data_IF_517550666475
#
_entry.id   IF_517550666475
#
_cell.length_a   1.000
_cell.length_b   1.000
_cell.length_c   1.000
_cell.angle_alpha   90.00
_cell.angle_beta   90.00
_cell.angle_gamma   90.00
#
_symmetry.space_group_name_H-M   'P 1'
#
loop_
_entity.id
_entity.type
_entity.pdbx_description
1 polymer ?
#
# COMPACT_ATOMS: atom_id res chain seq x y z
N UNK A 1 29.73 3.14 -11.11
CA UNK A 1 28.60 2.44 -10.55
C UNK A 1 27.83 2.04 -12.11
N UNK A 2 27.77 1.06 -12.66
CA UNK A 2 27.46 0.28 -13.85
C UNK A 2 25.78 0.09 -13.64
N UNK A 3 25.04 1.24 -13.95
CA UNK A 3 23.21 0.89 -14.42
C UNK A 3 23.38 -0.11 -15.76
N UNK A 4 24.23 -0.79 -15.81
CA UNK A 4 24.22 -1.48 -16.89
C UNK A 4 23.05 -2.57 -16.53
N UNK A 5 23.18 -3.17 -15.01
CA UNK A 5 22.28 -4.10 -14.91
C UNK A 5 20.72 -3.58 -14.62
N UNK A 6 20.70 -2.71 -14.86
CA UNK A 6 19.02 -2.19 -14.84
C UNK A 6 19.56 -1.07 -15.95
N UNK A 7 18.62 -0.76 -17.14
CA UNK A 7 18.68 -0.34 -18.44
C UNK A 7 17.61 0.25 -18.23
N UNK A 8 16.16 0.12 -17.37
CA UNK A 8 15.23 1.22 -17.13
C UNK A 8 15.96 2.64 -16.49
N UNK A 9 16.80 2.04 -15.48
CA UNK A 9 17.24 2.93 -14.79
C UNK A 9 18.29 4.13 -15.49
N UNK A 10 18.92 3.67 -16.52
CA UNK A 10 19.76 4.35 -17.32
C UNK A 10 19.03 5.06 -18.66
N UNK A 11 17.79 4.89 -18.92
CA UNK A 11 16.82 5.16 -19.19
C UNK A 11 16.37 6.26 -19.25
N UNK A 12 15.58 6.05 -17.76
CA UNK A 12 14.86 7.27 -16.53
C UNK A 12 16.22 8.46 -16.68
N UNK A 13 17.17 8.55 -16.10
CA UNK A 13 18.01 9.11 -15.93
C UNK A 13 18.45 10.13 -17.33
N UNK A 14 19.00 9.39 -18.78
CA UNK A 14 19.01 9.79 -19.86
C UNK A 14 18.39 10.18 -20.84
N UNK A 15 16.78 9.80 -20.59
CA UNK A 15 15.70 10.50 -21.32
C UNK A 15 14.75 11.46 -20.72
N UNK A 16 14.92 11.95 -19.09
CA UNK A 16 14.57 12.70 -18.16
C UNK A 16 13.01 12.44 -18.16
N UNK A 17 12.97 11.06 -18.15
CA UNK A 17 11.71 10.16 -18.40
C UNK A 17 11.01 10.37 -17.05
N UNK A 18 9.59 10.63 -16.52
CA UNK A 18 8.98 10.91 -14.68
C UNK A 18 8.40 9.97 -15.13
N UNK A 19 9.29 8.64 -15.54
CA UNK A 19 8.03 7.02 -15.75
C UNK A 19 9.12 6.21 -15.13
N UNK A 20 9.26 4.94 -14.40
CA UNK A 20 9.89 3.96 -13.67
C UNK A 20 8.97 2.54 -13.56
N UNK A 21 9.28 1.75 -15.11
CA UNK A 21 8.78 0.43 -14.80
C UNK A 21 9.92 -0.48 -14.82
N UNK A 22 9.67 -1.39 -13.73
CA UNK A 22 10.89 -2.46 -13.27
C UNK A 22 10.01 -3.74 -13.57
N UNK A 23 10.07 -4.87 -14.12
CA UNK A 23 9.47 -5.71 -14.45
C UNK A 23 10.41 -7.34 -14.11
N UNK A 24 10.11 -7.95 -13.19
CA UNK A 24 10.37 -9.83 -13.36
C UNK A 24 12.29 -9.61 -13.29
N UNK A 25 12.46 -9.21 -11.86
CA UNK A 25 14.10 -8.70 -11.84
C UNK A 25 14.95 -10.29 -11.83
N UNK A 26 14.30 -11.50 -11.90
CA UNK A 26 14.67 -12.65 -11.56
C UNK A 26 16.11 -12.68 -12.54
N UNK A 27 17.09 -12.65 -11.44
CA UNK A 27 18.38 -13.00 -12.52
C UNK A 27 19.05 -11.70 -12.51
N UNK A 28 18.46 -10.44 -12.33
CA UNK A 28 19.21 -9.41 -11.40
C UNK A 28 20.23 -9.93 -10.43
N UNK A 29 21.10 -9.75 -10.25
CA UNK A 29 21.65 -9.84 -9.02
C UNK A 29 22.52 -8.58 -8.81
N UNK A 30 22.51 -7.52 -8.18
CA UNK A 30 22.68 -5.86 -8.44
C UNK A 30 24.09 -6.43 -7.12
N UNK A 31 24.78 -5.90 -7.55
CA UNK A 31 25.72 -5.38 -6.42
C UNK A 31 25.66 -4.94 -5.20
N UNK A 32 24.44 -4.46 -5.01
CA UNK A 32 23.88 -3.36 -3.96
C UNK A 32 23.11 -3.96 -3.46
N UNK A 33 22.91 -3.79 -2.11
CA UNK A 33 21.52 -4.22 -1.45
C UNK A 33 20.26 -3.26 -1.50
N UNK A 34 19.10 -3.55 -1.81
CA UNK A 34 17.49 -3.21 -2.09
C UNK A 34 17.74 -1.81 -1.71
N UNK A 35 18.04 -1.64 -0.64
CA UNK A 35 18.16 -0.31 0.34
C UNK A 35 19.24 0.83 -0.08
N UNK A 36 20.21 0.56 -1.00
CA UNK A 36 21.23 1.38 -1.69
C UNK A 36 20.32 1.64 -3.01
N UNK A 37 19.76 0.63 -3.58
CA UNK A 37 19.68 0.52 -5.01
C UNK A 37 18.38 1.87 -4.77
N UNK A 38 17.56 1.35 -4.30
CA UNK A 38 16.50 2.25 -3.87
C UNK A 38 16.79 3.49 -3.97
N UNK A 39 17.63 3.89 -2.90
CA UNK A 39 18.42 5.15 -2.57
C UNK A 39 18.82 5.12 -3.71
N UNK A 40 19.91 5.03 -4.57
CA UNK A 40 20.55 5.65 -5.75
C UNK A 40 19.43 6.24 -6.51
N UNK A 41 17.95 5.38 -6.22
CA UNK A 41 17.29 5.38 -7.74
C UNK A 41 16.24 6.56 -7.28
N UNK A 42 15.85 6.80 -6.46
CA UNK A 42 14.83 7.56 -5.95
C UNK A 42 14.81 9.28 -5.45
N UNK A 43 16.62 9.00 -4.98
CA UNK A 43 17.02 10.24 -4.36
C UNK A 43 17.64 11.13 -5.40
N UNK A 44 18.09 10.47 -6.75
CA UNK A 44 18.45 11.46 -8.27
C UNK A 44 17.54 11.29 -9.07
N UNK A 45 16.28 10.42 -8.87
CA UNK A 45 14.99 11.18 -9.54
C UNK A 45 14.04 11.36 -8.97
N UNK A 46 14.06 13.16 -8.70
CA UNK A 46 12.68 13.38 -7.76
C UNK A 46 11.65 14.17 -8.28
N UNK A 47 11.77 13.67 -9.64
CA UNK A 47 10.74 14.54 -10.76
C UNK A 47 10.04 12.92 -11.05
N UNK A 48 10.16 11.89 -10.42
CA UNK A 48 9.44 10.81 -11.13
C UNK A 48 7.76 11.12 -10.81
N UNK A 49 6.87 10.73 -11.53
CA UNK A 49 5.50 10.81 -11.26
C UNK A 49 4.69 9.44 -11.36
N UNK A 50 5.56 8.33 -11.97
CA UNK A 50 5.00 6.99 -11.89
C UNK A 50 5.95 6.12 -11.68
N UNK A 51 6.03 5.44 -11.08
CA UNK A 51 6.51 4.40 -10.57
C UNK A 51 5.92 2.88 -10.30
N UNK A 52 6.42 1.84 -10.93
CA UNK A 52 5.74 0.50 -11.33
C UNK A 52 6.94 -0.82 -10.78
N UNK A 53 6.99 -1.09 -10.16
CA UNK A 53 7.66 -2.59 -10.00
C UNK A 53 6.93 -3.68 -9.83
N UNK A 54 7.43 -4.50 -10.12
CA UNK A 54 6.41 -5.84 -10.39
C UNK A 54 7.35 -7.14 -10.22
N UNK A 55 6.94 -8.21 -9.76
CA UNK A 55 7.54 -9.62 -9.56
C UNK A 55 9.57 -9.37 -9.45
N UNK A 56 9.75 -8.44 -8.50
CA UNK A 56 11.04 -7.97 -7.70
C UNK A 56 11.56 -8.95 -6.72
N UNK A 57 10.90 -9.38 -6.12
CA UNK A 57 11.02 -9.85 -4.52
C UNK A 57 11.09 -8.92 -3.16
N UNK A 58 10.85 -7.68 -3.89
CA UNK A 58 11.25 -6.60 -2.81
C UNK A 58 10.28 -6.93 -1.37
N UNK A 59 10.78 -6.76 -0.42
CA UNK A 59 10.57 -7.00 0.93
C UNK A 59 9.98 -5.72 1.75
N UNK A 60 10.60 -4.77 1.26
CA UNK A 60 10.27 -3.38 2.28
C UNK A 60 10.29 -2.11 1.01
N UNK A 61 9.97 -0.85 1.26
CA UNK A 61 9.99 0.40 0.87
C UNK A 61 11.19 1.53 1.36
N UNK A 62 12.21 1.69 0.49
CA UNK A 62 13.24 2.74 1.55
C UNK A 62 12.30 3.87 1.62
N UNK A 63 12.91 4.63 2.54
CA UNK A 63 12.31 5.77 2.63
C UNK A 63 12.75 6.68 2.02
N UNK A 64 13.61 6.80 0.86
CA UNK A 64 14.26 7.28 -0.25
C UNK A 64 13.39 7.77 -1.27
N UNK A 65 12.01 6.45 -1.44
CA UNK A 65 10.88 6.85 -2.26
C UNK A 65 10.17 8.55 -1.81
N UNK A 66 10.42 8.82 -0.28
CA UNK A 66 9.93 10.33 -0.10
C UNK A 66 10.58 11.50 -1.36
N UNK A 67 11.81 11.51 -1.25
CA UNK A 67 12.28 11.76 -2.12
C UNK A 67 11.57 12.44 -3.62
N UNK A 68 10.62 11.29 -4.54
CA UNK A 68 9.78 11.43 -5.31
C UNK A 68 8.95 12.21 -4.79
N UNK A 69 8.52 13.41 -4.67
CA UNK A 69 7.50 14.34 -3.84
C UNK A 69 6.35 14.60 -4.64
N UNK A 70 6.65 14.70 -5.99
CA UNK A 70 5.80 14.52 -7.66
C UNK A 70 5.07 13.54 -8.08
N UNK A 71 5.47 12.42 -7.24
CA UNK A 71 4.57 10.95 -7.63
C UNK A 71 3.26 11.07 -7.38
N UNK A 72 2.34 10.84 -8.50
CA UNK A 72 0.99 10.88 -8.76
C UNK A 72 0.92 8.95 -8.27
N UNK A 73 0.99 8.46 -9.05
CA UNK A 73 0.91 6.82 -9.62
C UNK A 73 1.40 5.94 -8.83
N UNK A 74 1.89 5.44 -7.65
CA UNK A 74 2.98 4.09 -7.22
C UNK A 74 2.10 2.99 -7.19
N UNK A 75 3.04 1.97 -8.02
CA UNK A 75 2.46 0.20 -8.42
C UNK A 75 3.46 -0.52 -7.64
N UNK A 76 3.46 -1.55 -6.90
CA UNK A 76 4.20 -2.51 -6.47
C UNK A 76 3.66 -3.60 -6.38
N UNK A 77 3.04 -4.59 -6.93
CA UNK A 77 2.37 -5.68 -7.71
C UNK A 77 3.27 -6.88 -7.89
N UNK A 78 2.59 -7.99 -7.28
CA UNK A 78 3.85 -9.40 -7.17
C UNK A 78 5.12 -8.97 -6.43
N UNK A 79 5.02 -8.63 -5.63
CA UNK A 79 6.34 -8.62 -4.27
C UNK A 79 6.07 -9.28 -3.34
N UNK A 80 7.22 -9.34 -1.99
CA UNK A 80 7.39 -9.84 -1.07
C UNK A 80 7.05 -8.40 0.28
N UNK A 81 6.32 -7.98 0.26
CA UNK A 81 5.93 -6.79 1.07
C UNK A 81 5.54 -6.75 2.19
N UNK A 82 6.21 -6.94 3.03
CA UNK A 82 5.44 -7.39 4.37
C UNK A 82 5.37 -6.44 5.31
N UNK A 83 4.29 -5.93 6.03
CA UNK A 83 3.62 -5.48 6.92
C UNK A 83 4.17 -5.75 8.46
N UNK A 84 4.71 -4.93 9.24
CA UNK A 84 5.16 -5.01 10.61
C UNK A 84 3.85 -4.26 11.34
N UNK A 85 3.76 -4.90 12.42
CA UNK A 85 2.70 -4.09 13.31
C UNK A 85 3.55 -3.68 14.03
N UNK A 86 2.74 -2.11 14.49
CA UNK A 86 3.68 -1.61 15.60
C UNK A 86 4.14 -1.95 17.27
N UNK A 87 3.05 -2.92 17.10
CA UNK A 87 3.74 -3.97 18.58
C UNK A 87 4.91 -4.99 18.27
N UNK A 88 4.88 -5.39 17.28
CA UNK A 88 5.77 -6.72 16.62
C UNK A 88 7.21 -5.87 16.31
N UNK A 89 7.23 -4.68 15.92
CA UNK A 89 8.49 -4.50 15.51
C UNK A 89 9.84 -4.77 16.44
N UNK A 90 9.30 -4.42 18.21
CA UNK A 90 10.55 -4.64 19.07
C UNK A 90 10.53 -5.92 19.08
N UNK A 91 9.88 -7.19 18.70
CA UNK A 91 10.59 -8.57 18.96
C UNK A 91 11.33 -9.03 17.44
N UNK A 92 10.97 -8.60 16.68
CA UNK A 92 11.63 -8.94 15.33
C UNK A 92 13.21 -8.73 15.03
N UNK A 93 14.02 -9.15 15.99
CA UNK A 93 15.43 -8.75 16.62
C UNK A 93 16.32 -9.62 15.64
N UNK A 94 16.04 -10.40 15.02
CA UNK A 94 16.54 -11.57 14.22
C UNK A 94 16.85 -10.83 12.92
N UNK A 95 16.12 -9.83 12.18
CA UNK A 95 16.88 -9.09 10.65
C UNK A 95 17.09 -8.27 10.92
N UNK A 96 18.21 -7.61 11.88
CA UNK A 96 18.33 -6.28 12.19
C UNK A 96 19.77 -6.05 12.48
N UNK A 97 20.00 -5.89 10.90
CA UNK A 97 21.64 -5.15 11.09
C UNK A 97 21.17 -3.69 11.62
N UNK A 98 21.97 -3.77 13.16
CA UNK A 98 22.44 -2.27 14.17
C UNK A 98 21.11 -1.47 13.92
N UNK A 99 19.96 -1.75 15.02
CA UNK A 99 19.40 -0.80 15.94
C UNK A 99 18.29 0.31 15.73
N UNK A 100 17.45 -0.48 14.36
CA UNK A 100 16.39 0.36 13.82
C UNK A 100 15.47 -0.74 14.29
N UNK A 101 14.11 -0.16 15.20
CA UNK A 101 12.77 -0.58 15.24
C UNK A 101 12.15 -0.89 13.70
N UNK A 102 12.12 -2.18 13.74
CA UNK A 102 11.60 -1.82 12.41
C UNK A 102 9.61 -1.94 12.81
N UNK A 103 9.20 -0.29 12.22
CA UNK A 103 7.52 0.15 12.17
C UNK A 103 7.29 -0.43 11.01
N UNK A 104 6.13 -0.27 10.64
CA UNK A 104 5.22 -0.12 9.30
C UNK A 104 5.99 1.36 8.73
N UNK A 105 6.43 1.92 9.63
CA UNK A 105 6.76 3.76 8.75
C UNK A 105 8.11 3.37 8.57
N UNK A 106 8.67 2.38 9.15
CA UNK A 106 10.51 2.19 8.56
C UNK A 106 10.51 1.19 7.13
N UNK A 107 9.16 0.58 6.85
CA UNK A 107 8.87 -0.20 5.84
C UNK A 107 8.64 0.61 4.94
N UNK A 108 6.93 1.47 4.65
CA UNK A 108 6.51 2.38 4.26
C UNK A 108 6.65 3.24 4.78
N UNK A 109 7.86 4.59 4.17
CA UNK A 109 7.09 6.55 4.09
C UNK A 109 6.35 6.88 3.02
N UNK A 110 5.08 7.25 3.40
CA UNK A 110 4.48 7.37 2.46
C UNK A 110 4.12 9.17 2.73
N UNK A 111 5.20 9.40 4.24
CA UNK A 111 4.63 11.11 4.34
C UNK A 111 4.59 12.28 3.39
N UNK A 112 5.76 12.34 2.36
CA UNK A 112 6.03 13.16 1.73
C UNK A 112 5.22 13.08 0.10
N UNK A 113 4.53 12.29 0.34
CA UNK A 113 3.69 11.42 -1.32
C UNK A 113 2.34 12.03 -1.38
N UNK A 114 2.51 13.81 -1.51
CA UNK A 114 0.77 14.33 -0.89
C UNK A 114 0.48 14.57 -2.46
N UNK A 115 1.40 14.34 -3.52
CA UNK A 115 1.17 14.37 -5.04
C UNK A 115 0.01 13.07 -5.09
N UNK A 116 0.19 11.72 -4.15
CA UNK A 116 0.54 10.50 -4.62
C UNK A 116 -1.82 10.63 -5.01
N UNK A 117 -1.78 9.88 -6.09
CA UNK A 117 -3.62 9.80 -6.60
C UNK A 117 -3.64 8.46 -5.85
N UNK A 118 -3.26 7.37 -6.78
CA UNK A 118 -3.34 6.11 -7.07
C UNK A 118 -1.80 5.17 -6.38
N UNK A 119 -2.25 4.33 -4.78
CA UNK A 119 -1.93 3.72 -4.84
C UNK A 119 -1.81 2.01 -4.87
N UNK A 120 -1.01 1.41 -5.63
CA UNK A 120 -1.19 -0.45 -5.73
C UNK A 120 -0.07 -1.24 -5.21
N UNK A 121 -0.47 -1.91 -4.12
CA UNK A 121 0.54 -2.66 -3.22
C UNK A 121 -0.52 -4.07 -3.15
N UNK A 122 -1.04 -4.33 -4.47
CA UNK A 122 -1.71 -5.61 -4.74
C UNK A 122 -0.72 -6.45 -4.77
N UNK A 123 -0.93 -8.25 -4.23
CA UNK A 123 -0.01 -9.02 -4.63
C UNK A 123 0.89 -9.16 -3.80
N UNK A 124 0.75 -9.06 -2.56
CA UNK A 124 1.79 -9.06 -1.56
C UNK A 124 1.77 -9.56 -0.48
N UNK A 125 2.41 -9.48 0.64
CA UNK A 125 2.48 -10.16 2.42
C UNK A 125 2.07 -9.67 3.15
N UNK A 126 1.27 -8.30 2.94
CA UNK A 126 0.82 -6.86 4.05
C UNK A 126 -0.09 -8.14 4.99
N UNK A 127 0.26 -7.77 6.07
CA UNK A 127 -0.78 -8.23 7.29
C UNK A 127 -1.99 -7.32 7.84
N UNK A 128 -1.63 -6.16 7.81
CA UNK A 128 -2.50 -5.04 8.35
C UNK A 128 -2.00 -3.86 6.86
N UNK A 129 -3.02 -2.58 7.40
CA UNK A 129 -2.92 -1.38 6.26
C UNK A 129 -1.42 -0.79 7.10
N UNK A 130 -0.78 -0.62 6.11
CA UNK A 130 0.34 0.65 6.83
C UNK A 130 -0.17 1.33 7.41
N UNK A 131 0.25 1.93 8.58
CA UNK A 131 -0.13 3.07 9.17
C UNK A 131 0.25 4.51 8.89
N UNK A 132 1.62 4.32 8.20
CA UNK A 132 1.69 5.80 7.15
C UNK A 132 0.85 6.24 6.08
N UNK A 133 -0.09 5.05 5.34
CA UNK A 133 -1.49 5.36 4.57
C UNK A 133 -2.63 6.55 5.50
N UNK A 134 -2.91 6.44 7.06
CA UNK A 134 -3.51 6.73 7.99
C UNK A 134 -3.13 8.13 8.80
N UNK A 135 -2.06 8.29 8.14
CA UNK A 135 -1.62 9.76 8.63
C UNK A 135 -1.83 11.01 8.55
N UNK A 136 -2.94 11.28 7.21
CA UNK A 136 -3.44 12.15 7.11
C UNK A 136 -2.69 12.85 5.68
N UNK A 137 -1.72 12.47 5.11
CA UNK A 137 -0.40 13.05 4.58
C UNK A 137 -1.11 13.29 2.78
N UNK A 138 -2.15 11.75 2.61
CA UNK A 138 -1.95 11.45 1.12
C UNK A 138 -3.47 11.90 1.15
N UNK A 139 -3.57 13.39 0.93
CA UNK A 139 -4.85 14.15 1.00
C UNK A 139 -5.31 14.44 -0.51
N UNK A 140 -4.39 13.99 -1.53
CA UNK A 140 -5.20 13.60 -2.86
C UNK A 140 -5.32 12.12 -3.62
N UNK A 141 -4.98 11.18 -2.34
CA UNK A 141 -5.40 9.94 -3.14
C UNK A 141 -6.40 9.89 -3.11
N UNK A 142 -6.97 8.83 -4.07
CA UNK A 142 -8.36 8.48 -4.03
C UNK A 142 -8.53 6.91 -5.09
N UNK A 143 -7.92 6.14 -5.30
CA UNK A 143 -7.48 4.61 -5.26
C UNK A 143 -6.28 4.44 -4.85
N UNK A 144 -6.99 3.26 -3.76
CA UNK A 144 -6.35 2.49 -2.76
C UNK A 144 -6.55 0.62 -3.53
N UNK A 145 -5.02 0.05 -4.19
CA UNK A 145 -5.47 -1.62 -4.16
C UNK A 145 -4.64 -2.05 -2.98
N UNK A 146 -5.43 -3.18 -2.21
CA UNK A 146 -4.56 -4.00 -1.56
C UNK A 146 -5.12 -5.40 -1.19
N UNK A 147 -5.74 -5.49 -2.75
CA UNK A 147 -6.36 -7.04 -2.85
C UNK A 147 -5.06 -8.04 -2.80
N UNK A 148 -5.46 -9.54 -2.31
CA UNK A 148 -4.94 -10.75 -2.71
C UNK A 148 -3.41 -10.43 -2.01
N UNK A 149 -3.87 -9.46 -0.33
CA UNK A 149 -2.49 -9.31 0.76
C UNK A 149 -2.79 -10.72 1.61
N UNK A 150 -2.21 -10.62 2.82
CA UNK A 150 -2.69 -11.21 4.16
C UNK A 150 -3.42 -10.45 5.55
N UNK A 151 -4.06 -9.38 4.97
CA UNK A 151 -4.46 -8.33 5.54
C UNK A 151 -5.43 -8.89 6.41
N UNK A 152 -5.30 -8.47 8.11
CA UNK A 152 -6.49 -9.55 9.15
C UNK A 152 -7.35 -8.68 9.50
N UNK A 153 -6.09 -7.23 9.62
CA UNK A 153 -7.00 -5.89 10.31
C UNK A 153 -6.57 -4.80 9.33
N UNK A 154 -8.12 -4.01 9.27
CA UNK A 154 -8.11 -2.82 8.81
C UNK A 154 -7.98 -1.67 9.84
N UNK A 155 -7.28 -0.60 9.96
CA UNK A 155 -7.16 0.20 11.05
C UNK A 155 -8.69 1.50 10.77
N UNK A 156 -9.21 2.00 11.70
CA UNK A 156 -10.22 2.79 12.06
C UNK A 156 -10.32 4.03 11.72
N UNK A 157 -8.51 4.33 11.13
CA UNK A 157 -8.32 6.03 10.34
C UNK A 157 -8.37 5.49 9.21
N UNK A 158 -8.81 5.07 8.20
CA UNK A 158 -8.70 4.86 6.87
C UNK A 158 -9.75 6.07 6.23
N UNK A 159 -10.57 6.41 6.96
CA UNK A 159 -11.27 7.54 7.02
C UNK A 159 -11.25 8.87 6.39
N UNK A 160 -9.67 8.93 7.29
CA UNK A 160 -9.08 10.03 6.56
C UNK A 160 -8.12 10.14 5.64
N UNK A 161 -8.28 9.66 4.71
CA UNK A 161 -8.11 9.08 2.95
C UNK A 161 -9.72 10.21 2.20
N UNK A 162 -9.97 11.42 2.71
CA UNK A 162 -10.92 12.47 2.32
C UNK A 162 -11.49 11.74 0.95
N UNK A 163 -10.84 11.88 0.35
CA UNK A 163 -10.29 11.89 -1.27
C UNK A 163 -11.03 9.94 -2.14
N UNK A 164 -10.89 9.05 -1.23
CA UNK A 164 -10.90 8.05 -1.62
C UNK A 164 -12.04 7.32 -2.48
N UNK A 165 -12.38 7.09 -3.79
CA UNK A 165 -12.95 6.68 -4.51
C UNK A 165 -13.19 5.33 -4.69
N UNK A 166 -11.96 4.58 -4.67
CA UNK A 166 -11.48 3.31 -5.13
C UNK A 166 -10.71 2.81 -4.03
N UNK A 167 -11.87 1.98 -3.56
CA UNK A 167 -11.02 0.78 -2.32
C UNK A 167 -11.26 -0.79 -2.79
N UNK A 168 -9.73 -1.78 -2.86
CA UNK A 168 -10.01 -2.55 -3.06
C UNK A 168 -9.49 -3.26 -1.94
N UNK A 169 -9.56 -4.46 -1.22
CA UNK A 169 -9.58 -5.12 -0.22
C UNK A 169 -9.86 -6.51 -0.47
N UNK A 170 -10.26 -6.78 -1.58
CA UNK A 170 -10.39 -8.40 -2.21
C UNK A 170 -9.33 -9.59 -1.67
N UNK A 171 -9.95 -10.81 -1.48
CA UNK A 171 -8.93 -11.78 -1.61
C UNK A 171 -7.53 -11.26 -0.65
N UNK A 172 -8.30 -10.92 1.21
CA UNK A 172 -7.58 -10.64 2.05
C UNK A 172 -8.07 -11.62 3.31
N UNK A 173 -7.71 -11.57 4.29
CA UNK A 173 -8.08 -12.46 5.89
C UNK A 173 -8.75 -11.42 6.96
N UNK A 174 -9.92 -10.87 6.40
CA UNK A 174 -10.20 -9.80 6.90
C UNK A 174 -11.83 -10.77 7.58
N UNK A 175 -11.69 -10.81 8.52
CA UNK A 175 -13.03 -11.14 9.53
C UNK A 175 -13.81 -9.79 10.17
N UNK A 176 -13.49 -8.32 9.84
CA UNK A 176 -14.37 -7.46 10.45
C UNK A 176 -14.17 -6.41 9.56
N UNK A 177 -15.06 -5.05 9.58
CA UNK A 177 -14.14 -3.78 9.25
C UNK A 177 -14.65 -2.65 9.97
N UNK A 178 -13.56 -1.55 10.29
CA UNK A 178 -14.16 -0.76 11.13
C UNK A 178 -15.11 0.04 10.71
N UNK A 179 -16.01 0.37 11.52
CA UNK A 179 -17.15 1.34 11.06
C UNK A 179 -16.64 2.60 10.40
N UNK A 180 -15.77 2.97 10.49
CA UNK A 180 -15.13 4.13 9.77
C UNK A 180 -15.05 4.49 8.48
N UNK A 181 -15.46 2.45 7.23
CA UNK A 181 -15.12 2.58 6.29
C UNK A 181 -16.72 2.85 6.14
N UNK A 182 -18.30 2.79 6.65
CA UNK A 182 -19.35 2.95 6.63
C UNK A 182 -19.13 4.99 6.25
N UNK A 183 -18.38 5.73 6.56
CA UNK A 183 -17.64 7.37 6.22
C UNK A 183 -17.58 7.40 5.22
N UNK A 184 -17.07 6.72 4.41
CA UNK A 184 -15.98 7.03 3.31
C UNK A 184 -16.85 7.74 1.96
N UNK A 185 -17.31 9.20 2.52
CA UNK A 185 -18.21 9.49 1.41
C UNK A 185 -18.64 9.82 -0.19
N UNK A 186 -17.23 9.48 -0.67
CA UNK A 186 -16.79 9.93 -1.58
C UNK A 186 -16.30 8.45 -2.34
N UNK A 187 -16.42 7.21 -1.90
CA UNK A 187 -16.49 5.76 -1.98
C UNK A 187 -17.21 5.59 -3.01
N UNK A 188 -16.72 4.85 -4.36
CA UNK A 188 -17.63 4.68 -5.64
C UNK A 188 -17.48 3.23 -5.94
N UNK A 189 -16.33 2.67 -5.59
CA UNK A 189 -15.76 1.40 -6.04
C UNK A 189 -15.06 0.75 -4.15
N UNK A 190 -16.06 -0.44 -3.79
CA UNK A 190 -15.65 -0.75 -3.15
C UNK A 190 -15.66 -2.61 -3.18
N UNK A 191 -14.57 -2.86 -2.87
CA UNK A 191 -14.22 -4.47 -3.08
C UNK A 191 -13.84 -5.38 -2.00
N UNK A 192 -14.63 -5.76 -1.36
CA UNK A 192 -14.41 -6.67 -0.26
C UNK A 192 -14.37 -8.07 -0.39
N UNK A 193 -14.96 -8.40 -1.30
CA UNK A 193 -14.97 -9.94 -2.16
C UNK A 193 -14.01 -11.10 -2.06
N UNK A 194 -13.94 -12.60 -1.28
CA UNK A 194 -13.26 -13.15 -1.23
C UNK A 194 -12.72 -12.83 0.19
N UNK A 195 -12.82 -12.54 1.35
CA UNK A 195 -12.97 -12.00 2.68
C UNK A 195 -13.59 -13.07 3.93
N UNK A 196 -12.68 -13.56 4.84
CA UNK A 196 -13.40 -14.63 5.50
C UNK A 196 -14.14 -13.71 6.66
N UNK A 197 -14.77 -13.36 6.81
CA UNK A 197 -16.22 -11.80 7.43
C UNK A 197 -16.84 -12.87 8.39
N UNK A 198 -17.31 -12.76 9.20
CA UNK A 198 -17.75 -13.57 10.73
C UNK A 198 -18.87 -13.61 10.20
N UNK A 199 -20.01 -12.34 10.22
CA UNK A 199 -21.41 -12.21 9.63
C UNK A 199 -21.34 -12.81 8.40
N UNK A 200 -22.40 -13.74 8.40
CA UNK A 200 -22.10 -14.48 7.16
C UNK A 200 -23.15 -14.13 6.21
N UNK A 201 -24.37 -12.70 6.86
CA UNK A 201 -24.60 -12.02 6.17
C UNK A 201 -24.18 -10.53 5.06
N UNK A 202 -23.42 -10.13 5.93
CA UNK A 202 -22.37 -9.20 5.53
C UNK A 202 -21.24 -10.05 4.10
N UNK A 203 -20.64 -11.09 4.59
CA UNK A 203 -20.25 -12.16 3.89
C UNK A 203 -20.98 -11.98 2.09
N UNK A 204 -21.97 -12.35 2.49
CA UNK A 204 -22.85 -12.79 1.44
C UNK A 204 -22.68 -11.35 0.75
N UNK A 205 -23.56 -9.95 1.17
CA UNK A 205 -23.02 -9.10 0.59
C UNK A 205 -21.83 -8.45 0.15
N UNK A 206 -20.80 -8.37 0.45
CA UNK A 206 -19.32 -8.22 0.09
C UNK A 206 -19.02 -8.71 -0.95
N UNK A 207 -19.17 -10.32 -1.20
CA UNK A 207 -18.94 -11.27 -2.32
C UNK A 207 -20.15 -10.97 -3.30
N UNK A 208 -21.31 -10.11 -3.09
CA UNK A 208 -22.10 -10.02 -4.12
C UNK A 208 -22.19 -8.86 -5.40
N UNK A 209 -21.51 -9.31 -6.56
CA UNK A 209 -20.87 -8.67 -7.75
C UNK A 209 -22.18 -7.58 -8.04
N UNK A 210 -23.45 -7.79 -7.83
CA UNK A 210 -24.87 -6.81 -8.18
C UNK A 210 -24.80 -5.76 -7.07
N UNK A 211 -24.08 -6.63 -5.76
CA UNK A 211 -24.64 -5.14 -4.87
C UNK A 211 -24.05 -3.93 -4.97
N UNK A 212 -25.10 -2.46 -4.43
CA UNK A 212 -24.05 -1.37 -4.66
C UNK A 212 -23.72 -1.15 -3.52
N UNK A 213 -22.06 -0.63 -4.19
CA UNK A 213 -21.55 -0.25 -2.51
C UNK A 213 -22.18 0.76 -1.40
N UNK A 214 -23.23 1.74 -1.78
CA UNK A 214 -24.10 2.26 -0.55
C UNK A 214 -24.41 1.62 -0.08
N UNK A 215 -24.94 0.10 -0.24
CA UNK A 215 -26.22 -0.98 0.69
C UNK A 215 -24.47 -1.77 1.04
N UNK A 216 -23.68 -1.98 0.60
CA UNK A 216 -22.11 -2.28 1.88
C UNK A 216 -21.40 -1.30 2.65
N UNK A 217 -21.64 -0.10 2.78
CA UNK A 217 -21.37 1.05 3.44
C UNK A 217 -22.27 1.43 3.85
N UNK A 218 -23.70 1.04 3.94
CA UNK A 218 -24.63 1.33 4.78
C UNK A 218 -24.56 -0.03 5.90
N UNK A 219 -24.81 -0.82 5.54
CA UNK A 219 -24.66 -1.87 6.20
C UNK A 219 -23.12 -2.07 7.31
N UNK A 220 -22.32 -1.42 7.06
CA UNK A 220 -20.97 -1.21 8.19
C UNK A 220 -21.65 -0.38 8.66
N UNK A 221 -21.92 0.82 8.16
CA UNK A 221 -22.51 2.07 8.95
C UNK A 221 -23.85 1.90 10.53
N UNK A 222 -24.40 0.97 10.05
CA UNK A 222 -25.51 0.18 11.20
C UNK A 222 -24.67 -0.52 12.03
N UNK A 223 -24.41 -1.37 11.87
CA UNK A 223 -23.45 -1.83 12.68
C UNK A 223 -21.93 -1.75 13.54
N UNK A 224 -22.11 -0.22 12.80
CA UNK A 224 -21.02 0.49 14.39
C UNK A 224 -21.37 0.25 15.62
N UNK A 225 -20.86 0.27 16.80
CA UNK A 225 -21.06 0.47 17.90
C UNK A 225 -21.94 1.45 18.08
N UNK A 226 -23.14 1.49 19.16
CA UNK A 226 -23.50 2.62 19.67
C UNK A 226 -23.09 3.42 20.77
N UNK A 227 -22.47 4.34 20.35
CA UNK A 227 -21.57 5.17 21.23
C UNK A 227 -22.78 5.41 22.44
N UNK A 228 -22.81 4.95 23.43
CA UNK A 228 -23.68 5.02 24.60
C UNK A 228 -22.80 6.82 25.28
N UNK A 229 -23.61 7.81 25.53
CA UNK A 229 -23.08 9.10 26.06
C UNK A 229 -22.99 8.79 27.51
#
# INVERSE_FOLDING_TARGET
MSFAEWPELATVSKEQRFELVVKDAKGRNPSLSDDELQKSVFSKNPQLNFVSISGCGLSHLSPSITSCSQLTKLVIIRNELVSVPDEIGRGMNRYNRKGFQLTNAGLFDFSALQALLVLDISHNELTSVPATLTGGQLVRLHTLNLAHNKITEVTPKLNVIEHMKTLNLSENEITSLPWAIGQMEKIRILDLSQNPFKDGRFRKLANDKRAKVSAVVAYIAKHAPRVTE
#
